data_IF_576404641503
#
_entry.id   IF_576404641503
#
_cell.length_a   1.000
_cell.length_b   1.000
_cell.length_c   1.000
_cell.angle_alpha   90.00
_cell.angle_beta   90.00
_cell.angle_gamma   90.00
#
_symmetry.space_group_name_H-M   'P 1'
#
loop_
_entity.id
_entity.type
_entity.pdbx_description
1 polymer ?
#
# COMPACT_ATOMS: atom_id res chain seq x y z
N UNK A 1 -32.10 5.91 -1.60
CA UNK A 1 -32.17 4.78 -2.13
C UNK A 1 -31.11 3.90 -1.23
N UNK A 2 -32.48 2.81 -0.37
CA UNK A 2 -31.14 2.11 1.03
C UNK A 2 -30.12 1.08 -0.17
N UNK A 3 -28.79 1.59 0.14
CA UNK A 3 -27.49 0.49 -0.57
C UNK A 3 -28.47 -0.73 -0.46
N UNK A 4 -28.32 -0.90 -1.80
CA UNK A 4 -28.79 -3.00 -2.15
C UNK A 4 -27.69 -3.78 -1.52
N UNK A 5 -28.18 -4.42 -0.24
CA UNK A 5 -27.41 -5.40 0.75
C UNK A 5 -26.49 -6.30 -0.44
N UNK A 6 -25.58 -6.10 -1.06
CA UNK A 6 -24.60 -6.86 -2.22
C UNK A 6 -23.84 -7.44 -1.48
N UNK A 7 -23.41 -7.30 -0.27
CA UNK A 7 -22.79 -7.40 0.85
C UNK A 7 -23.25 -9.09 1.06
N UNK A 8 -24.47 -9.09 1.71
CA UNK A 8 -25.50 -10.31 1.95
C UNK A 8 -25.50 -10.91 0.79
N UNK A 9 -26.20 -11.05 -0.33
CA UNK A 9 -25.87 -11.27 -1.32
C UNK A 9 -24.93 -12.14 -2.02
N UNK A 10 -23.62 -11.24 -1.58
CA UNK A 10 -22.73 -12.12 -2.14
C UNK A 10 -22.27 -13.19 -1.15
N UNK A 11 -22.71 -13.05 0.20
CA UNK A 11 -22.26 -14.55 0.85
C UNK A 11 -23.34 -15.60 0.78
N UNK A 12 -24.52 -15.21 0.30
CA UNK A 12 -25.34 -16.05 0.08
C UNK A 12 -24.88 -16.64 -1.81
N UNK A 13 -24.41 -15.90 -2.02
CA UNK A 13 -23.57 -16.72 -3.53
C UNK A 13 -22.16 -17.40 -3.34
N UNK A 14 -21.49 -16.76 -2.75
CA UNK A 14 -20.69 -17.84 -1.58
C UNK A 14 -20.98 -19.13 -1.15
N UNK A 15 -22.19 -19.39 -0.33
CA UNK A 15 -22.70 -20.59 -0.13
C UNK A 15 -23.07 -21.32 -1.26
N UNK A 16 -23.78 -20.37 -2.40
CA UNK A 16 -24.26 -21.57 -3.33
C UNK A 16 -23.45 -22.37 -4.41
N UNK A 17 -22.31 -21.28 -4.49
CA UNK A 17 -21.02 -21.82 -5.31
C UNK A 17 -20.38 -22.86 -4.54
N UNK A 18 -19.93 -22.44 -3.56
CA UNK A 18 -19.62 -23.47 -2.67
C UNK A 18 -20.31 -25.06 -2.69
N UNK A 19 -21.28 -24.64 -2.22
CA UNK A 19 -22.17 -26.32 -1.96
C UNK A 19 -22.24 -26.85 -2.79
N UNK A 20 -22.86 -26.35 -4.33
CA UNK A 20 -23.45 -26.91 -5.15
C UNK A 20 -22.44 -26.66 -6.58
N UNK A 21 -21.26 -25.30 -6.92
CA UNK A 21 -19.97 -26.19 -7.65
C UNK A 21 -19.46 -27.41 -7.81
N UNK A 22 -18.96 -28.14 -5.69
CA UNK A 22 -17.77 -28.88 -5.80
C UNK A 22 -18.56 -29.76 -6.18
N UNK A 23 -19.99 -30.08 -5.70
CA UNK A 23 -20.45 -31.58 -6.28
C UNK A 23 -21.40 -31.71 -7.61
N UNK A 24 -21.57 -30.24 -8.46
CA UNK A 24 -21.61 -30.78 -10.17
C UNK A 24 -20.41 -31.20 -10.46
N UNK A 25 -19.25 -30.73 -10.30
CA UNK A 25 -17.79 -30.72 -10.60
C UNK A 25 -17.50 -32.00 -10.94
N UNK A 26 -17.78 -32.72 -9.66
CA UNK A 26 -17.25 -33.98 -9.28
C UNK A 26 -18.12 -34.91 -9.77
N UNK A 27 -19.46 -34.68 -9.94
CA UNK A 27 -20.56 -35.54 -10.64
C UNK A 27 -20.41 -35.45 -11.94
N UNK A 28 -19.94 -34.35 -12.93
CA UNK A 28 -19.28 -34.40 -14.66
C UNK A 28 -18.16 -34.53 -14.33
N UNK A 29 -17.40 -35.02 -13.37
CA UNK A 29 -15.99 -35.48 -13.41
C UNK A 29 -15.83 -37.01 -13.70
N UNK A 30 -16.90 -37.46 -13.13
CA UNK A 30 -17.74 -39.23 -13.34
C UNK A 30 -17.65 -39.73 -14.67
N UNK A 31 -18.46 -38.79 -14.96
CA UNK A 31 -19.51 -39.23 -16.38
C UNK A 31 -18.52 -38.91 -17.70
N UNK A 32 -17.95 -37.72 -17.89
CA UNK A 32 -16.61 -37.51 -18.88
C UNK A 32 -15.84 -38.24 -18.42
N UNK A 33 -15.31 -39.02 -19.28
CA UNK A 33 -13.89 -39.20 -19.58
C UNK A 33 -12.30 -38.37 -19.82
N UNK A 34 -13.15 -37.28 -21.06
CA UNK A 34 -12.34 -36.30 -21.58
C UNK A 34 -11.93 -35.32 -20.80
N UNK A 35 -13.04 -34.95 -19.63
CA UNK A 35 -12.88 -34.49 -18.85
C UNK A 35 -12.37 -34.34 -17.59
N UNK A 36 -12.53 -35.70 -17.03
CA UNK A 36 -11.64 -36.13 -15.85
C UNK A 36 -9.63 -35.85 -17.07
N UNK A 37 -9.58 -36.18 -17.82
CA UNK A 37 -8.17 -36.32 -18.32
C UNK A 37 -7.69 -34.86 -18.32
N UNK A 38 -8.75 -33.64 -18.81
CA UNK A 38 -8.24 -32.50 -18.98
C UNK A 38 -8.07 -31.84 -17.22
N UNK A 39 -9.14 -32.04 -16.49
CA UNK A 39 -8.88 -31.94 -15.31
C UNK A 39 -7.84 -32.43 -14.69
N UNK A 40 -7.48 -33.63 -14.58
CA UNK A 40 -6.20 -33.97 -13.99
C UNK A 40 -5.45 -33.40 -14.58
N UNK A 41 -4.88 -33.30 -15.63
CA UNK A 41 -3.94 -32.14 -16.05
C UNK A 41 -3.84 -30.85 -15.21
N UNK A 42 -4.60 -30.22 -15.09
CA UNK A 42 -4.83 -28.45 -14.70
C UNK A 42 -4.63 -28.79 -13.19
N UNK A 43 -5.05 -30.22 -12.77
CA UNK A 43 -5.20 -30.45 -11.38
C UNK A 43 -3.57 -30.63 -10.77
N UNK A 44 -3.17 -31.24 -11.96
CA UNK A 44 -1.16 -31.87 -11.58
C UNK A 44 -0.96 -30.26 -11.92
N UNK A 45 -1.08 -29.47 -12.85
CA UNK A 45 -0.19 -28.22 -13.18
C UNK A 45 -0.21 -27.25 -11.95
N UNK A 46 -1.85 -27.43 -11.05
CA UNK A 46 -1.79 -26.40 -10.21
C UNK A 46 -1.49 -26.91 -8.77
N UNK A 47 -1.21 -27.88 -8.86
CA UNK A 47 -0.43 -29.19 -7.97
C UNK A 47 1.28 -28.78 -7.45
N UNK A 48 1.65 -28.72 -8.96
CA UNK A 48 3.30 -28.08 -9.55
C UNK A 48 3.49 -26.69 -9.16
N UNK A 49 2.85 -26.00 -9.60
CA UNK A 49 2.64 -24.06 -9.20
C UNK A 49 2.61 -23.96 -7.70
N UNK A 50 1.96 -24.96 -7.10
CA UNK A 50 1.83 -24.77 -5.62
C UNK A 50 2.74 -25.16 -4.77
N UNK A 51 3.51 -26.13 -5.56
CA UNK A 51 4.64 -26.71 -4.75
C UNK A 51 5.94 -25.80 -5.17
N UNK A 52 6.13 -25.13 -6.39
CA UNK A 52 7.14 -24.79 -6.64
C UNK A 52 6.97 -23.10 -6.01
N UNK A 53 5.96 -22.64 -5.81
CA UNK A 53 5.72 -21.44 -5.01
C UNK A 53 5.85 -21.33 -3.47
N UNK A 54 5.53 -22.79 -3.08
CA UNK A 54 5.90 -23.33 -1.60
C UNK A 54 7.82 -22.92 -1.78
N UNK A 55 8.16 -23.89 -2.53
CA UNK A 55 9.75 -24.56 -2.29
C UNK A 55 10.65 -22.60 -2.53
N UNK A 56 9.94 -22.03 -3.51
CA UNK A 56 10.70 -20.77 -3.63
C UNK A 56 10.54 -19.36 -2.01
N UNK A 57 9.34 -19.62 -1.54
CA UNK A 57 8.88 -18.95 -0.08
C UNK A 57 9.64 -19.54 0.61
N UNK A 58 9.69 -20.63 1.12
CA UNK A 58 10.14 -21.57 2.54
C UNK A 58 12.30 -21.03 1.88
N UNK A 59 12.60 -21.19 0.81
CA UNK A 59 13.94 -20.53 0.43
C UNK A 59 14.30 -19.00 0.87
N UNK A 60 13.36 -17.83 0.49
CA UNK A 60 13.62 -16.58 0.78
C UNK A 60 13.53 -16.46 2.11
N UNK A 61 12.24 -17.53 2.92
CA UNK A 61 12.58 -17.27 4.33
C UNK A 61 13.40 -17.55 5.19
N UNK A 62 14.05 -18.92 4.90
CA UNK A 62 15.31 -19.37 5.41
C UNK A 62 16.77 -18.43 4.88
N UNK A 63 16.60 -18.33 3.73
CA UNK A 63 17.92 -17.14 3.43
C UNK A 63 17.71 -15.54 4.19
N UNK A 64 16.48 -14.93 4.34
CA UNK A 64 15.94 -13.87 5.75
C UNK A 64 16.72 -14.06 6.78
N UNK A 65 16.12 -15.62 7.32
CA UNK A 65 16.85 -16.38 9.02
C UNK A 65 17.88 -16.06 8.73
N UNK A 66 18.78 -16.66 7.92
CA UNK A 66 20.36 -16.99 7.63
C UNK A 66 21.04 -15.48 7.54
N UNK A 67 20.23 -14.74 6.92
CA UNK A 67 20.80 -12.95 7.24
C UNK A 67 20.63 -12.32 8.52
N UNK A 68 19.51 -12.94 9.18
CA UNK A 68 19.60 -12.19 10.95
C UNK A 68 20.14 -12.95 11.66
N UNK A 69 20.39 -14.58 11.71
CA UNK A 69 21.43 -14.61 12.50
C UNK A 69 23.01 -14.48 12.27
N UNK A 70 23.43 -14.01 11.00
CA UNK A 70 24.54 -13.70 10.61
C UNK A 70 24.76 -11.95 10.89
N UNK A 71 23.76 -11.76 10.79
CA UNK A 71 23.62 -10.15 11.79
C UNK A 71 23.58 -10.13 12.92
N UNK A 72 23.20 -10.98 13.90
CA UNK A 72 23.15 -11.00 15.35
C UNK A 72 24.13 -11.79 15.91
N UNK A 73 24.78 -12.71 15.45
CA UNK A 73 26.39 -13.13 15.52
C UNK A 73 27.56 -11.95 15.91
N UNK A 74 27.55 -12.17 17.13
CA UNK A 74 28.81 -11.20 17.86
C UNK A 74 30.10 -11.82 17.50
N UNK A 75 30.86 -10.80 16.84
CA UNK A 75 32.19 -11.21 15.79
C UNK A 75 33.00 -11.36 16.56
N UNK A 76 33.66 -12.28 17.44
CA UNK A 76 34.61 -12.91 17.39
C UNK A 76 34.80 -15.06 18.02
N UNK A 77 34.99 -15.08 16.51
CA UNK A 77 35.28 -16.65 16.61
C UNK A 77 36.59 -16.93 15.61
N UNK A 78 37.17 -17.20 16.19
CA UNK A 78 38.84 -18.20 15.78
C UNK A 78 38.60 -18.91 14.48
N UNK A 79 40.06 -18.91 14.20
CA UNK A 79 40.42 -19.00 12.69
C UNK A 79 40.30 -20.78 11.99
N UNK A 80 39.54 -21.33 12.87
CA UNK A 80 39.71 -22.94 12.89
C UNK A 80 38.14 -22.87 12.25
N UNK A 81 37.00 -22.11 12.29
CA UNK A 81 35.55 -22.56 12.00
C UNK A 81 35.31 -21.85 10.49
N UNK A 82 36.37 -21.00 10.23
CA UNK A 82 36.69 -20.36 9.12
C UNK A 82 37.17 -21.45 8.14
N UNK A 83 38.01 -21.96 7.90
CA UNK A 83 38.63 -22.98 7.52
C UNK A 83 37.88 -24.17 6.95
N UNK A 84 37.03 -24.73 8.47
CA UNK A 84 36.02 -25.68 8.21
C UNK A 84 34.52 -25.39 6.98
N UNK A 85 34.02 -23.63 7.41
CA UNK A 85 33.23 -23.49 6.52
C UNK A 85 33.93 -23.20 5.15
N UNK A 86 35.01 -22.86 4.59
CA UNK A 86 35.58 -22.93 3.54
C UNK A 86 35.38 -24.27 2.75
N UNK A 87 35.87 -25.29 3.34
CA UNK A 87 35.84 -26.72 2.89
C UNK A 87 34.69 -27.46 2.79
N UNK A 88 33.74 -26.73 3.35
CA UNK A 88 31.87 -27.07 3.19
C UNK A 88 31.57 -26.10 2.22
N UNK A 89 32.08 -25.04 2.02
CA UNK A 89 31.43 -23.74 1.04
C UNK A 89 32.67 -24.97 -0.45
N UNK A 90 33.14 -25.39 -0.22
CA UNK A 90 34.16 -25.13 -1.72
C UNK A 90 33.56 -26.79 -1.89
N UNK A 91 32.62 -27.78 -1.40
CA UNK A 91 32.32 -28.78 -1.23
C UNK A 91 30.32 -28.59 -1.60
N UNK A 92 30.14 -27.23 -1.80
CA UNK A 92 28.34 -26.88 -1.69
C UNK A 92 28.85 -26.41 -2.88
N UNK A 93 29.41 -25.19 -3.65
CA UNK A 93 30.04 -24.91 -5.11
C UNK A 93 30.26 -25.49 -6.16
N UNK A 94 30.62 -26.80 -6.05
CA UNK A 94 30.79 -27.93 -7.16
C UNK A 94 29.33 -28.33 -7.75
N UNK A 95 28.29 -28.02 -7.05
CA UNK A 95 26.80 -28.62 -7.68
C UNK A 95 26.02 -26.90 -8.18
N UNK A 96 26.43 -26.68 -9.48
CA UNK A 96 25.00 -25.80 -9.68
C UNK A 96 23.99 -25.71 -9.23
N UNK A 97 23.14 -24.42 -8.99
CA UNK A 97 21.58 -24.98 -8.45
C UNK A 97 21.31 -25.50 -9.43
N UNK A 98 20.55 -26.43 -9.06
CA UNK A 98 19.70 -26.62 -10.50
C UNK A 98 18.33 -26.18 -10.34
N UNK A 99 18.25 -25.13 -11.29
CA UNK A 99 17.30 -24.98 -11.13
C UNK A 99 15.92 -25.04 -10.86
N UNK A 100 15.20 -24.87 -10.20
CA UNK A 100 13.86 -25.09 -9.14
C UNK A 100 12.90 -25.39 -10.36
N UNK A 101 12.44 -24.31 -11.28
CA UNK A 101 11.92 -24.73 -12.57
C UNK A 101 12.43 -25.85 -12.87
N UNK A 102 13.47 -26.91 -13.11
CA UNK A 102 13.68 -28.04 -13.73
C UNK A 102 13.29 -29.04 -13.00
N UNK A 103 12.70 -29.00 -11.71
CA UNK A 103 12.70 -30.11 -10.75
C UNK A 103 11.20 -30.49 -10.49
N UNK A 104 11.27 -31.99 -11.10
CA UNK A 104 10.18 -32.65 -11.41
C UNK A 104 9.32 -33.17 -10.18
N UNK A 105 8.15 -32.61 -9.90
CA UNK A 105 7.31 -33.34 -8.48
C UNK A 105 6.74 -34.41 -8.23
N UNK A 106 6.63 -35.35 -7.86
CA UNK A 106 5.75 -35.98 -8.08
C UNK A 106 4.13 -36.04 -8.05
N UNK A 107 3.45 -36.89 -8.80
CA UNK A 107 2.03 -36.23 -9.54
C UNK A 107 1.02 -36.76 -8.69
N UNK A 108 0.26 -36.05 -8.16
CA UNK A 108 -0.79 -36.08 -7.39
C UNK A 108 -1.87 -37.71 -8.02
N UNK A 109 -2.51 -38.64 -7.59
CA UNK A 109 -3.40 -39.04 -8.00
C UNK A 109 -4.37 -38.48 -8.83
N UNK A 110 -5.06 -38.86 -9.97
CA UNK A 110 -5.48 -37.92 -10.63
C UNK A 110 -7.14 -37.74 -9.96
N UNK A 111 -7.81 -38.59 -9.03
CA UNK A 111 -8.70 -37.61 -8.15
C UNK A 111 -8.53 -36.60 -7.70
N UNK A 112 -7.59 -36.59 -6.35
CA UNK A 112 -7.57 -35.44 -5.83
C UNK A 112 -6.72 -34.24 -6.77
N UNK A 113 -6.43 -34.43 -8.00
CA UNK A 113 -5.88 -33.73 -9.04
C UNK A 113 -7.36 -32.90 -9.69
N UNK A 114 -8.03 -33.41 -9.59
CA UNK A 114 -9.55 -33.42 -10.16
C UNK A 114 -10.46 -32.61 -8.63
N UNK A 115 -10.28 -32.91 -7.97
CA UNK A 115 -11.06 -32.19 -6.66
C UNK A 115 -10.55 -30.56 -6.58
N UNK A 116 -8.96 -30.52 -6.56
CA UNK A 116 -8.17 -29.80 -6.81
C UNK A 116 -8.31 -28.65 -7.73
N UNK A 117 -8.56 -29.14 -8.86
CA UNK A 117 -9.02 -28.79 -10.29
C UNK A 117 -10.97 -27.71 -10.26
N UNK A 118 -11.33 -28.50 -9.49
CA UNK A 118 -13.06 -28.27 -8.79
C UNK A 118 -12.97 -27.20 -8.18
N UNK A 119 -12.08 -27.42 -6.97
CA UNK A 119 -11.43 -26.24 -5.98
C UNK A 119 -11.53 -24.35 -6.47
N UNK A 120 -10.51 -24.77 -7.34
CA UNK A 120 -9.48 -23.29 -7.71
C UNK A 120 -10.97 -22.89 -9.35
N UNK A 121 -11.45 -23.67 -9.60
CA UNK A 121 -12.81 -22.84 -10.99
C UNK A 121 -13.55 -22.81 -9.67
N UNK A 122 -14.10 -23.35 -8.86
CA UNK A 122 -15.47 -22.36 -7.86
C UNK A 122 -14.65 -21.59 -7.01
N UNK A 123 -13.25 -21.09 -6.75
CA UNK A 123 -12.89 -20.19 -6.67
C UNK A 123 -12.65 -18.92 -7.57
N UNK A 124 -11.90 -19.35 -8.77
CA UNK A 124 -11.70 -18.46 -9.65
C UNK A 124 -12.96 -17.48 -9.91
N UNK A 125 -14.31 -18.42 -10.04
CA UNK A 125 -15.44 -17.79 -10.61
C UNK A 125 -15.91 -16.68 -9.63
N UNK A 126 -15.81 -17.01 -8.22
CA UNK A 126 -16.42 -16.46 -6.87
C UNK A 126 -15.51 -15.21 -7.07
N UNK A 127 -14.07 -15.05 -7.38
CA UNK A 127 -13.04 -14.08 -7.04
C UNK A 127 -13.74 -13.23 -8.15
N UNK A 128 -13.87 -14.02 -9.84
CA UNK A 128 -14.32 -12.99 -10.88
C UNK A 128 -15.76 -12.30 -11.01
N UNK A 129 -16.67 -12.72 -10.26
CA UNK A 129 -17.52 -12.03 -9.90
C UNK A 129 -17.03 -10.85 -9.00
N UNK A 130 -16.98 -11.12 -7.30
CA UNK A 130 -16.40 -10.43 -6.64
C UNK A 130 -15.38 -8.87 -6.89
N UNK A 131 -15.00 -9.03 -8.02
CA UNK A 131 -13.77 -8.52 -8.87
C UNK A 131 -15.03 -7.62 -10.15
N UNK A 132 -15.67 -8.21 -11.03
CA UNK A 132 -16.26 -7.46 -11.53
C UNK A 132 -17.80 -6.31 -10.82
N UNK A 133 -17.93 -6.94 -9.59
CA UNK A 133 -18.69 -6.02 -8.41
C UNK A 133 -17.64 -5.12 -8.21
N UNK A 134 -16.98 -5.35 -7.74
CA UNK A 134 -15.50 -3.87 -7.25
C UNK A 134 -15.35 -2.94 -8.18
N UNK A 135 -15.45 -3.55 -9.55
CA UNK A 135 -14.60 -3.10 -10.83
C UNK A 135 -16.15 -1.98 -11.26
N UNK A 136 -17.38 -2.74 -11.04
CA UNK A 136 -18.95 -2.32 -11.68
C UNK A 136 -19.01 -1.18 -10.63
N UNK A 137 -19.03 -1.15 -8.98
CA UNK A 137 -19.02 -0.14 -8.18
C UNK A 137 -18.12 1.25 -8.13
N UNK A 138 -16.74 0.95 -8.89
CA UNK A 138 -15.54 1.63 -8.84
C UNK A 138 -16.08 2.61 -10.19
N UNK A 139 -16.21 1.85 -10.92
CA UNK A 139 -16.78 2.34 -12.59
C UNK A 139 -18.32 3.57 -11.99
N UNK A 140 -19.10 3.10 -11.35
CA UNK A 140 -20.04 3.60 -10.97
C UNK A 140 -19.97 4.68 -10.26
N UNK A 141 -19.08 4.68 -8.79
CA UNK A 141 -18.41 5.51 -8.08
C UNK A 141 -18.11 6.88 -8.69
N UNK A 142 -17.15 6.85 -9.90
CA UNK A 142 -16.22 7.76 -10.53
C UNK A 142 -17.61 8.43 -11.41
N UNK A 143 -19.07 8.08 -11.58
CA UNK A 143 -19.99 9.07 -12.09
C UNK A 143 -20.46 9.81 -10.92
N UNK A 144 -20.17 9.98 -9.93
CA UNK A 144 -20.91 10.92 -8.88
C UNK A 144 -20.27 11.65 -8.49
N UNK A 145 -19.94 13.19 -8.62
CA UNK A 145 -19.12 14.16 -8.28
C UNK A 145 -19.15 13.85 -6.66
N UNK A 146 -17.80 13.60 -6.04
CA UNK A 146 -17.38 13.23 -5.07
C UNK A 146 -18.22 14.54 -3.91
N UNK A 147 -18.39 14.81 -3.17
CA UNK A 147 -19.53 14.99 -2.10
C UNK A 147 -17.94 15.53 -0.99
N UNK A 148 -17.19 14.94 -0.93
CA UNK A 148 -15.72 15.28 -0.64
C UNK A 148 -14.75 16.06 -1.82
N UNK A 149 -15.20 15.45 -2.66
CA UNK A 149 -14.72 16.92 -3.72
C UNK A 149 -15.39 18.19 -3.80
N UNK A 150 -16.65 19.08 -3.94
CA UNK A 150 -16.98 20.03 -3.58
C UNK A 150 -17.02 20.40 -1.97
N UNK A 151 -16.69 19.71 -0.88
CA UNK A 151 -16.32 19.82 0.31
C UNK A 151 -14.49 20.42 0.04
N UNK A 152 -13.76 19.94 -0.20
CA UNK A 152 -12.59 20.34 -0.37
C UNK A 152 -12.48 21.36 -1.01
N UNK A 153 -13.36 21.90 -2.04
CA UNK A 153 -12.94 22.79 -3.54
C UNK A 153 -14.04 24.39 -2.59
N UNK A 154 -15.02 23.87 -1.78
CA UNK A 154 -15.75 25.02 -0.36
C UNK A 154 -14.11 25.47 0.31
N UNK A 155 -13.59 24.64 0.40
CA UNK A 155 -12.25 24.77 1.77
C UNK A 155 -11.25 25.45 1.15
N UNK A 156 -10.78 24.95 -0.05
CA UNK A 156 -9.95 25.64 -0.82
C UNK A 156 -10.15 27.61 -1.29
N UNK A 157 -11.58 27.44 -1.51
CA UNK A 157 -12.41 28.88 -1.94
C UNK A 157 -12.20 29.77 -0.14
N UNK A 158 -12.28 29.28 0.48
CA UNK A 158 -12.20 29.65 2.12
C UNK A 158 -11.19 30.12 2.32
N UNK A 159 -9.97 29.05 2.04
CA UNK A 159 -8.55 29.33 2.50
C UNK A 159 -8.22 30.96 1.47
N UNK A 160 -8.40 30.75 0.38
CA UNK A 160 -8.18 32.13 -0.17
C UNK A 160 -8.70 33.46 0.20
N UNK A 161 -9.85 33.07 0.57
CA UNK A 161 -10.54 34.37 1.46
C UNK A 161 -9.82 34.68 2.74
N UNK A 162 -9.67 33.62 3.43
CA UNK A 162 -8.45 33.86 4.50
C UNK A 162 -6.97 34.35 4.31
N UNK A 163 -6.44 34.31 3.20
CA UNK A 163 -5.26 35.14 3.05
C UNK A 163 -5.57 35.94 2.47
N UNK A 164 -6.19 36.16 1.51
CA UNK A 164 -6.81 37.50 1.23
C UNK A 164 -6.96 38.67 2.07
N UNK A 165 -7.78 37.99 3.28
CA UNK A 165 -7.97 39.15 4.90
C UNK A 165 -6.53 39.38 5.53
N UNK A 166 -5.92 37.83 5.67
CA UNK A 166 -4.47 38.11 6.43
C UNK A 166 -3.78 39.22 5.80
N UNK A 167 -3.90 39.22 4.50
CA UNK A 167 -3.07 40.21 3.57
C UNK A 167 -3.25 41.64 3.51
N UNK A 168 -4.97 42.01 3.72
CA UNK A 168 -5.59 43.20 4.23
C UNK A 168 -5.10 43.69 5.23
N UNK A 169 -5.07 42.95 6.39
CA UNK A 169 -4.94 43.06 7.89
C UNK A 169 -3.31 43.62 7.69
N UNK A 170 -2.51 43.16 7.33
CA UNK A 170 -1.23 42.90 7.44
C UNK A 170 -0.95 45.11 6.95
N UNK A 171 -1.20 44.91 5.24
CA UNK A 171 -1.26 46.25 4.93
C UNK A 171 -2.02 47.08 5.88
N UNK A 172 -2.81 47.25 6.57
CA UNK A 172 -3.54 48.46 7.86
C UNK A 172 -2.59 48.29 8.79
N UNK A 173 -2.23 46.94 9.02
CA UNK A 173 -0.81 47.20 10.22
C UNK A 173 0.30 48.34 9.70
N UNK A 174 0.24 47.91 8.81
CA UNK A 174 1.93 48.47 8.10
C UNK A 174 1.39 50.08 8.37
N UNK A 175 0.14 50.49 7.88
CA UNK A 175 -0.34 51.93 7.31
C UNK A 175 -0.46 52.58 8.83
N UNK A 176 -0.71 51.56 10.24
CA UNK A 176 -0.83 52.09 11.17
C UNK A 176 0.73 52.12 12.12
N UNK A 177 1.24 51.06 11.92
CA UNK A 177 2.97 51.69 12.15
C UNK A 177 3.12 52.79 11.82
N UNK A 178 3.41 53.35 10.35
CA UNK A 178 4.27 54.06 9.54
C UNK A 178 3.24 55.67 10.56
N UNK A 179 1.97 55.36 10.42
CA UNK A 179 1.37 56.58 11.08
C UNK A 179 1.89 57.01 12.49
N UNK A 180 1.87 55.82 13.26
CA UNK A 180 2.66 55.83 14.73
C UNK A 180 4.36 56.60 14.43
N UNK A 181 5.10 55.90 13.53
CA UNK A 181 6.08 56.56 13.49
C UNK A 181 6.29 57.92 13.20
N UNK A 182 5.48 58.27 12.31
CA UNK A 182 5.25 59.94 11.16
C UNK A 182 4.80 60.81 12.54
N UNK A 183 4.16 60.36 13.56
CA UNK A 183 3.79 60.96 14.60
C UNK A 183 4.75 61.45 15.91
N UNK A 184 5.88 60.28 16.10
CA UNK A 184 6.69 60.03 16.86
C UNK A 184 7.96 60.76 16.50
N UNK A 185 8.54 60.77 15.08
CA UNK A 185 8.97 62.10 14.20
C UNK A 185 8.90 63.25 14.84
N UNK A 186 7.55 64.14 14.13
CA UNK A 186 7.24 65.10 14.78
C UNK A 186 7.10 65.34 16.34
N UNK A 187 6.89 64.48 16.93
CA UNK A 187 6.77 65.13 18.70
C UNK A 187 8.80 65.17 18.56
N UNK A 188 9.49 64.43 18.52
CA UNK A 188 10.63 64.82 18.19
C UNK A 188 11.28 66.01 17.69
N UNK A 189 10.91 66.10 16.76
CA UNK A 189 11.63 68.00 16.30
C UNK A 189 10.67 68.83 17.18
N UNK A 190 8.98 68.65 17.46
CA UNK A 190 9.32 69.88 17.89
C UNK A 190 9.81 69.41 19.76
N UNK A 191 10.38 68.49 19.87
CA UNK A 191 10.75 68.59 21.26
C UNK A 191 12.52 69.28 21.20
N UNK A 192 13.21 68.91 19.91
CA UNK A 192 14.26 69.17 19.39
C UNK A 192 14.14 70.89 19.31
N UNK A 193 13.26 71.48 19.30
CA UNK A 193 12.76 72.96 18.44
C UNK A 193 12.76 73.21 20.11
N UNK A 194 11.66 72.57 20.41
CA UNK A 194 11.65 73.55 22.03
C UNK A 194 13.02 73.14 23.13
N UNK A 195 14.07 72.41 23.14
CA UNK A 195 14.98 72.54 23.46
C UNK A 195 16.06 73.42 22.58
N UNK A 196 16.33 73.78 21.76
CA UNK A 196 16.80 74.49 20.85
C UNK A 196 16.38 76.19 21.95
N UNK A 197 15.18 76.17 21.49
CA UNK A 197 14.58 77.40 22.19
C UNK A 197 15.34 78.10 23.42
N UNK A 198 14.87 76.59 24.58
CA UNK A 198 15.16 76.80 25.96
C UNK A 198 17.00 77.27 26.24
N UNK A 199 17.42 76.34 25.30
CA UNK A 199 19.02 76.79 25.36
C UNK A 199 19.50 78.14 24.91
N UNK A 200 18.79 78.84 23.61
CA UNK A 200 18.50 80.19 23.85
C UNK A 200 18.75 81.13 24.08
N UNK A 201 17.44 81.05 25.03
CA UNK A 201 17.10 81.66 26.19
C UNK A 201 18.29 81.90 27.76
N UNK A 202 18.78 80.45 27.36
CA UNK A 202 19.45 80.41 28.83
C UNK A 202 20.71 80.93 28.48
N UNK A 203 21.19 81.25 26.77
CA UNK A 203 22.76 82.03 26.82
C UNK A 203 22.60 83.45 26.41
N UNK A 204 21.43 83.85 27.05
CA UNK A 204 21.37 85.88 26.95
C UNK A 204 20.88 86.49 28.20
N UNK A 205 20.72 85.57 29.13
CA UNK A 205 21.19 85.65 30.61
C UNK A 205 22.12 85.58 31.45
#
# INVERSE_FOLDING_TARGET
MVPLPLFKLGGLFIRHVSKYGANWIKAQAHDHPRFRKSAAKYGQLMHQINMRMSVTLLRDVEAERRAKEKAEAPTVKTEEETRQDETKAKKSQKEAPKSIWRRKFRPLPETKAVDLFADVIGDAFILSVAMGLILYEYIRAQGKPDSNGEKIAALDEKFKELVQKEKELEEAKQQQQNKVETLEQAIEEMRNASRKQKQSVSSLS
#
